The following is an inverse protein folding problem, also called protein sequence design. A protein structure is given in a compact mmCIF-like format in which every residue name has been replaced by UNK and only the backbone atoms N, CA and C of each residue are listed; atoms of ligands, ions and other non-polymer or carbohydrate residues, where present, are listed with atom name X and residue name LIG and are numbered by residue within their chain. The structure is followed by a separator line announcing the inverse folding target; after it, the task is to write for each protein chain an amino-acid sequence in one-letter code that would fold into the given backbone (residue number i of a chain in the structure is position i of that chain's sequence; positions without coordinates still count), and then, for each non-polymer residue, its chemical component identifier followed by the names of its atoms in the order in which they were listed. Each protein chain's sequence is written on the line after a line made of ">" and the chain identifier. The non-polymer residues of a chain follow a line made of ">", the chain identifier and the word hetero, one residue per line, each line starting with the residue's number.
data_IF_023401848472
#
_entry.id   IF_023401848472
#
_cell.length_a   1.000
_cell.length_b   1.000
_cell.length_c   1.000
_cell.angle_alpha   90.00
_cell.angle_beta   90.00
_cell.angle_gamma   90.00
#
_symmetry.space_group_name_H-M   'P 1'
#
loop_
_entity.id
_entity.type
_entity.pdbx_description
1 polymer ?
#
# COMPACT_ATOMS: atom_id res chain seq x y z
N UNK A 1 -11.42 4.15 -2.20
CA UNK A 1 -10.97 5.00 -2.84
C UNK A 1 -12.13 6.12 -2.45
N UNK A 2 -11.28 7.89 -1.33
CA UNK A 2 -12.43 8.67 -1.60
C UNK A 2 -11.25 9.59 -2.48
N UNK A 3 -12.46 10.76 -2.67
CA UNK A 3 -12.15 12.18 -3.31
C UNK A 3 -12.59 13.20 -2.27
N UNK A 4 -11.55 13.73 -1.97
CA UNK A 4 -12.05 14.82 -1.31
C UNK A 4 -13.24 14.16 0.68
N UNK A 5 -13.04 12.83 1.02
CA UNK A 5 -13.49 11.98 2.08
C UNK A 5 -15.03 11.16 1.55
N UNK A 6 -14.91 11.87 0.09
CA UNK A 6 -16.29 10.97 -0.48
C UNK A 6 -15.61 9.77 -0.92
N UNK A 7 -16.15 9.07 -0.08
CA UNK A 7 -16.04 7.14 -1.48
C UNK A 7 -16.54 7.62 -2.59
N UNK A 8 -15.79 6.49 -3.40
CA UNK A 8 -16.06 6.28 -5.11
C UNK A 8 -15.46 4.75 -4.91
N UNK A 9 -16.74 4.53 -4.96
CA UNK A 9 -17.67 2.52 -5.12
C UNK A 9 -16.87 2.15 -6.31
N UNK A 10 -15.98 1.11 -6.75
CA UNK A 10 -15.18 0.57 -7.41
C UNK A 10 -14.03 1.03 -8.63
N UNK A 11 -13.92 2.58 -7.80
CA UNK A 11 -13.17 3.51 -8.16
C UNK A 11 -11.57 2.19 -7.87
N UNK A 12 -10.40 2.33 -9.06
CA UNK A 12 -9.04 1.45 -9.16
C UNK A 12 -8.37 2.37 -9.50
N UNK A 13 -7.65 2.42 -8.49
CA UNK A 13 -6.34 3.80 -9.11
C UNK A 13 -5.42 3.23 -9.83
N UNK A 14 -5.24 2.25 -10.15
CA UNK A 14 -4.50 1.33 -11.43
C UNK A 14 -4.90 1.86 -13.07
N UNK A 15 -6.68 2.15 -12.85
CA UNK A 15 -7.38 2.15 -14.16
C UNK A 15 -7.29 3.54 -14.04
N UNK A 16 -6.59 4.67 -13.65
CA UNK A 16 -7.05 6.02 -13.43
C UNK A 16 -8.47 6.27 -12.85
N UNK A 17 -8.37 7.31 -12.14
CA UNK A 17 -9.35 8.17 -11.24
C UNK A 17 -9.81 9.60 -11.66
N UNK A 18 -11.46 9.58 -12.73
CA UNK A 18 -11.89 11.04 -12.71
C UNK A 18 -11.92 11.82 -11.79
N UNK A 19 -11.24 13.01 -11.72
CA UNK A 19 -11.36 13.65 -10.42
C UNK A 19 -12.25 14.94 -10.78
N UNK A 20 -13.03 15.21 -12.18
CA UNK A 20 -13.16 16.29 -13.02
C UNK A 20 -12.64 17.23 -12.47
N UNK A 21 -13.45 18.79 -12.67
CA UNK A 21 -12.73 20.09 -12.76
C UNK A 21 -12.29 20.62 -11.43
N UNK A 22 -10.87 21.14 -11.56
CA UNK A 22 -10.36 21.98 -10.31
C UNK A 22 -10.79 23.34 -10.53
N UNK A 23 -11.66 23.86 -9.62
CA UNK A 23 -11.52 25.28 -9.71
C UNK A 23 -10.07 26.36 -9.37
N UNK A 24 -9.48 27.53 -9.79
CA UNK A 24 -8.35 28.17 -9.79
C UNK A 24 -8.33 28.12 -8.05
N UNK A 25 -7.08 28.04 -7.01
CA UNK A 25 -7.05 28.06 -6.18
C UNK A 25 -7.53 27.04 -5.18
N UNK A 26 -7.77 26.01 -5.53
CA UNK A 26 -8.63 24.92 -4.90
C UNK A 26 -7.61 23.44 -5.67
N UNK A 27 -8.05 22.38 -4.63
CA UNK A 27 -7.35 21.32 -4.79
C UNK A 27 -8.31 19.85 -4.54
N UNK A 28 -8.19 18.84 -5.02
CA UNK A 28 -8.88 17.79 -4.61
C UNK A 28 -7.67 17.02 -3.82
N UNK A 29 -8.16 16.08 -2.71
CA UNK A 29 -7.27 15.14 -1.71
C UNK A 29 -8.06 13.89 -2.51
N UNK A 30 -6.75 13.00 -3.07
CA UNK A 30 -7.79 11.17 -3.38
C UNK A 30 -6.88 10.50 -2.20
N UNK A 31 -7.81 9.94 -1.42
CA UNK A 31 -7.14 9.06 -0.42
C UNK A 31 -7.08 7.12 -0.85
N UNK A 32 -6.41 6.62 -0.59
CA UNK A 32 -6.69 5.01 -0.89
C UNK A 32 -6.00 4.25 -0.19
N UNK A 33 -6.25 2.84 0.22
CA UNK A 33 -5.48 1.73 0.62
C UNK A 33 -4.97 0.53 0.05
N UNK A 34 -3.79 0.31 0.16
CA UNK A 34 -3.24 -0.91 -0.79
C UNK A 34 -2.67 -1.69 0.41
N UNK A 35 -3.11 -2.99 -0.30
CA UNK A 35 -3.14 -4.29 1.21
C UNK A 35 -1.98 -4.94 0.26
N UNK A 36 -0.81 -5.34 0.93
CA UNK A 36 0.34 -6.29 0.42
C UNK A 36 -0.32 -8.15 0.65
N UNK A 37 0.28 -9.22 0.02
CA UNK A 37 0.29 -10.24 0.60
C UNK A 37 0.88 -10.62 1.96
N UNK A 38 0.86 -11.56 2.33
CA UNK A 38 1.57 -11.55 3.98
C UNK A 38 1.72 -13.47 3.77
N UNK A 39 3.32 -14.06 3.99
CA UNK A 39 4.20 -13.06 3.80
C UNK A 39 4.38 -12.15 2.23
N UNK A 40 4.59 -10.66 2.12
CA UNK A 40 5.14 -10.19 1.07
C UNK A 40 5.98 -10.54 -0.01
N UNK A 41 5.68 -11.15 -1.37
CA UNK A 41 6.50 -11.41 -2.15
C UNK A 41 7.47 -10.22 -2.57
N UNK A 42 7.38 -9.69 -3.04
CA UNK A 42 8.03 -8.27 -2.86
C UNK A 42 8.51 -7.34 -1.90
N UNK A 43 9.73 -6.73 -2.12
CA UNK A 43 10.76 -6.03 -0.86
C UNK A 43 10.22 -4.94 -0.45
N UNK A 44 9.52 -4.06 -1.19
CA UNK A 44 9.74 -2.62 -1.46
C UNK A 44 8.19 -2.80 -2.62
N UNK A 45 7.27 -1.40 -1.67
CA UNK A 45 6.21 -0.92 -2.36
C UNK A 45 6.71 0.61 -2.97
N UNK A 46 6.55 1.24 -4.15
CA UNK A 46 6.55 1.67 -4.93
C UNK A 46 5.39 2.51 -5.38
N UNK A 47 5.67 4.10 -5.07
CA UNK A 47 4.18 4.62 -4.71
C UNK A 47 4.28 5.79 -5.77
N UNK A 48 4.14 6.57 -7.52
CA UNK A 48 3.75 7.44 -7.77
C UNK A 48 2.61 8.00 -8.53
N UNK A 49 2.24 8.94 -8.66
CA UNK A 49 0.90 9.50 -9.43
C UNK A 49 1.32 10.13 -10.40
N UNK A 50 0.45 10.16 -11.95
CA UNK A 50 0.35 10.51 -12.96
C UNK A 50 -0.98 11.44 -13.11
N UNK A 51 -0.97 13.03 -13.12
CA UNK A 51 -2.51 13.49 -13.57
C UNK A 51 -2.27 14.23 -14.86
N UNK A 52 -3.12 13.75 -15.90
CA UNK A 52 -3.49 14.32 -16.96
C UNK A 52 -4.41 15.33 -17.02
N UNK A 53 -4.34 16.63 -17.80
CA UNK A 53 -5.32 17.74 -17.37
C UNK A 53 -5.38 18.86 -18.55
N UNK A 54 -6.38 19.46 -18.78
CA UNK A 54 -6.77 20.41 -19.42
C UNK A 54 -7.29 21.71 -18.94
N UNK A 55 -6.41 22.80 -19.44
CA UNK A 55 -6.27 24.29 -18.90
C UNK A 55 -6.60 25.45 -20.00
N UNK A 56 -7.14 26.21 -19.46
CA UNK A 56 -7.79 27.26 -20.47
C UNK A 56 -7.41 28.59 -19.81
N UNK A 57 -6.08 29.05 -20.53
CA UNK A 57 -6.21 30.47 -19.54
C UNK A 57 -6.47 31.60 -20.60
N UNK A 58 -7.15 31.49 -21.37
CA UNK A 58 -8.04 32.48 -22.34
C UNK A 58 -9.54 32.06 -22.47
N UNK A 59 -10.28 32.48 -21.74
CA UNK A 59 -11.53 32.45 -22.12
C UNK A 59 -11.88 31.93 -23.46
N UNK A 60 -11.35 32.55 -24.71
CA UNK A 60 -11.53 32.36 -25.64
C UNK A 60 -10.98 30.93 -27.11
N UNK A 61 -9.88 30.79 -26.38
CA UNK A 61 -9.10 30.03 -27.00
C UNK A 61 -9.59 28.03 -26.60
N UNK A 62 -8.63 27.02 -27.60
CA UNK A 62 -9.01 25.88 -27.11
C UNK A 62 -8.30 25.40 -25.74
N UNK A 63 -9.18 24.56 -24.78
CA UNK A 63 -8.56 23.86 -23.75
C UNK A 63 -6.66 23.22 -24.22
N UNK A 64 -6.01 23.10 -23.29
CA UNK A 64 -4.38 22.92 -23.79
C UNK A 64 -4.08 21.75 -22.75
N UNK A 65 -3.83 20.34 -23.43
CA UNK A 65 -3.53 19.26 -22.52
C UNK A 65 -2.27 19.12 -22.24
N UNK A 66 -2.27 19.00 -20.44
CA UNK A 66 -0.79 18.84 -20.12
C UNK A 66 -0.88 17.31 -19.22
N UNK A 67 0.22 17.12 -18.51
CA UNK A 67 0.35 15.92 -17.43
C UNK A 67 1.54 16.72 -16.40
N UNK A 68 1.39 15.61 -15.10
CA UNK A 68 2.44 16.21 -14.36
C UNK A 68 2.31 14.98 -13.53
N UNK A 69 3.72 14.97 -13.10
CA UNK A 69 3.93 13.38 -11.91
C UNK A 69 3.98 13.81 -10.63
N UNK A 70 3.90 13.12 -9.51
CA UNK A 70 4.16 13.22 -8.18
C UNK A 70 5.91 12.89 -7.82
N UNK A 71 6.32 13.19 -6.76
CA UNK A 71 7.02 12.96 -6.18
C UNK A 71 6.65 11.16 -5.61
N UNK A 72 8.16 10.52 -6.03
CA UNK A 72 7.94 8.93 -5.69
C UNK A 72 8.44 8.76 -4.41
N UNK A 73 7.41 7.74 -3.74
CA UNK A 73 7.88 7.33 -2.60
C UNK A 73 7.20 6.29 -2.40
N UNK A 74 8.86 5.13 -1.54
CA UNK A 74 9.17 4.05 -1.32
C UNK A 74 9.00 3.67 0.14
N UNK A 75 7.90 2.20 0.03
CA UNK A 75 8.36 1.75 1.51
C UNK A 75 8.64 0.75 1.40
N UNK A 76 9.54 0.09 2.61
CA UNK A 76 10.38 -1.09 2.23
C UNK A 76 8.93 -1.93 2.92
N UNK A 77 9.53 -3.36 2.84
CA UNK A 77 8.60 -4.47 3.37
C UNK A 77 9.57 -5.29 3.83
N UNK A 78 9.41 -6.19 5.49
CA UNK A 78 10.32 -7.20 5.79
C UNK A 78 9.35 -8.53 6.01
N UNK A 79 10.27 -9.11 5.61
CA UNK A 79 9.89 -10.44 6.47
C UNK A 79 10.67 -11.44 7.93
N UNK A 80 9.61 -11.28 8.80
CA UNK A 80 9.83 -11.98 9.98
C UNK A 80 9.85 -13.47 9.49
N UNK A 81 11.10 -14.30 9.73
CA UNK A 81 11.18 -15.60 9.44
C UNK A 81 11.32 -16.20 10.96
N UNK A 82 10.10 -16.83 11.05
CA UNK A 82 10.29 -17.05 12.91
C UNK A 82 10.75 -18.83 12.40
N UNK A 83 11.57 -19.02 13.70
CA UNK A 83 11.72 -20.68 13.62
C UNK A 83 11.30 -21.18 15.22
N UNK A 84 10.58 -21.53 15.13
CA UNK A 84 10.67 -22.70 16.93
C UNK A 84 11.53 -24.02 16.82
N UNK A 85 12.36 -23.84 17.65
CA UNK A 85 12.68 -24.98 18.10
C UNK A 85 12.29 -25.68 19.76
N UNK A 86 11.80 -27.30 19.03
CA UNK A 86 11.43 -28.03 20.27
C UNK A 86 12.48 -28.51 20.95
N UNK A 87 13.22 -28.82 22.29
CA UNK A 87 13.62 -29.30 22.81
C UNK A 87 13.48 -30.50 23.84
N UNK A 88 14.01 -31.63 24.33
CA UNK A 88 13.46 -32.08 25.55
C UNK A 88 14.35 -32.08 26.22
N UNK A 89 14.29 -31.60 28.04
CA UNK A 89 15.08 -31.85 29.11
C UNK A 89 16.03 -33.29 28.71
N UNK A 90 15.10 -34.12 28.28
CA UNK A 90 16.43 -35.84 28.17
C UNK A 90 15.87 -36.16 27.21
N UNK A 91 16.68 -37.35 26.83
CA UNK A 91 16.17 -38.14 25.43
C UNK A 91 15.45 -39.47 26.08
N UNK A 92 15.77 -39.94 27.44
CA UNK A 92 14.68 -41.61 27.90
C UNK A 92 14.39 -40.57 29.27
N UNK A 93 13.33 -41.70 29.41
CA UNK A 93 12.43 -41.05 30.78
C UNK A 93 11.73 -42.81 31.03
N UNK A 94 11.56 -43.24 32.14
CA UNK A 94 10.68 -44.00 32.74
C UNK A 94 9.93 -44.02 32.68
N UNK A 95 8.66 -45.14 33.22
CA UNK A 95 7.27 -44.68 32.94
C UNK A 95 7.25 -44.12 34.58
N UNK A 96 5.66 -43.35 34.49
CA UNK A 96 5.66 -42.10 35.60
C UNK A 96 6.19 -41.00 35.79
N UNK A 97 7.26 -40.72 34.74
CA UNK A 97 8.06 -39.39 35.04
C UNK A 97 7.63 -38.55 33.69
N UNK A 98 8.29 -37.27 34.11
CA UNK A 98 8.27 -35.90 33.17
C UNK A 98 9.09 -35.65 32.34
N UNK A 99 8.71 -35.46 30.77
CA UNK A 99 9.30 -34.48 30.36
C UNK A 99 9.11 -33.59 30.02
N UNK A 100 10.24 -32.50 30.21
CA UNK A 100 10.20 -30.89 29.50
C UNK A 100 10.03 -30.53 28.41
N UNK A 101 8.88 -30.05 27.65
CA UNK A 101 9.63 -29.34 26.53
C UNK A 101 9.69 -27.98 26.60
N UNK A 102 10.96 -27.30 26.28
CA UNK A 102 11.04 -25.74 25.88
C UNK A 102 10.78 -25.63 24.21
N UNK A 103 10.61 -24.40 23.92
CA UNK A 103 10.21 -24.23 22.32
C UNK A 103 10.64 -22.62 22.71
N UNK A 104 11.91 -22.98 21.70
CA UNK A 104 12.65 -21.17 21.44
C UNK A 104 12.53 -20.96 20.36
N UNK A 105 12.45 -19.70 20.37
CA UNK A 105 11.73 -18.73 19.06
C UNK A 105 12.71 -18.27 18.77
#
# INVERSE_FOLDING_TARGET
>A
VTINGVLQPGANPENGIPIGTIPPNSSKTILFQVQTNNPPTETEIVNQSSVNYQYVSIPTAPPVNRSANSNIVTTSLQNANIISVKQADVTFVAIGQNITYTNTL
#
